data_IF_661921921732
#
_entry.id   IF_661921921732
#
_cell.length_a   1.000
_cell.length_b   1.000
_cell.length_c   1.000
_cell.angle_alpha   90.00
_cell.angle_beta   90.00
_cell.angle_gamma   90.00
#
_symmetry.space_group_name_H-M   'P 1'
#
loop_
_entity.id
_entity.type
_entity.pdbx_description
1 polymer ?
#
# COMPACT_ATOMS: atom_id res chain seq x y z
N UNK A 1 10.13 -7.76 -4.26
CA UNK A 1 9.36 -7.86 -3.57
C UNK A 1 9.05 -9.35 -2.12
N UNK A 2 10.38 -9.95 -2.61
CA UNK A 2 10.08 -11.33 -1.46
C UNK A 2 10.52 -10.76 -0.33
N UNK A 3 11.42 -10.03 0.02
CA UNK A 3 12.21 -9.52 1.29
C UNK A 3 10.57 -8.72 1.99
N UNK A 4 10.19 -8.03 1.48
CA UNK A 4 8.96 -7.22 2.13
C UNK A 4 7.59 -7.86 3.00
N UNK A 5 7.75 -8.93 1.67
CA UNK A 5 6.70 -10.15 1.83
C UNK A 5 7.05 -10.91 3.17
N UNK A 6 8.10 -11.59 3.22
CA UNK A 6 8.63 -12.01 4.76
C UNK A 6 8.71 -11.43 5.63
N UNK A 7 9.41 -9.74 5.79
CA UNK A 7 9.53 -8.78 6.65
C UNK A 7 7.87 -8.96 7.19
N UNK A 8 6.59 -8.67 6.45
CA UNK A 8 5.62 -8.56 6.85
C UNK A 8 4.38 -9.79 7.46
N UNK A 9 4.72 -11.15 6.82
CA UNK A 9 4.74 -12.36 7.29
C UNK A 9 5.34 -12.21 8.86
N UNK A 10 6.80 -11.75 8.97
CA UNK A 10 7.33 -12.13 10.42
C UNK A 10 6.81 -11.10 11.75
N UNK A 11 6.15 -10.18 10.82
CA UNK A 11 5.13 -9.59 11.95
C UNK A 11 4.26 -10.14 12.82
N UNK A 12 3.75 -9.88 13.93
CA UNK A 12 2.82 -10.27 14.83
C UNK A 12 1.59 -9.75 14.34
N UNK A 13 0.41 -10.54 14.40
CA UNK A 13 -1.46 -9.76 13.92
C UNK A 13 -1.13 -8.31 14.31
N UNK A 14 -0.94 -7.72 15.73
CA UNK A 14 -1.00 -6.36 15.90
C UNK A 14 -0.15 -5.20 14.77
N UNK A 15 1.24 -5.62 14.67
CA UNK A 15 2.06 -4.85 13.76
C UNK A 15 1.57 -4.86 12.30
N UNK A 16 0.74 -6.23 11.93
CA UNK A 16 0.70 -6.18 10.65
C UNK A 16 -1.02 -5.41 10.38
N UNK A 17 -1.88 -5.73 11.43
CA UNK A 17 -3.12 -4.66 11.31
C UNK A 17 -2.13 -3.34 11.28
N UNK A 18 -1.54 -2.35 12.13
CA UNK A 18 -1.12 -1.59 12.17
C UNK A 18 -0.12 -0.24 10.96
N UNK A 19 0.80 -1.90 10.27
CA UNK A 19 1.42 -1.33 9.49
C UNK A 19 0.07 -1.26 7.88
N UNK A 20 -0.81 -2.05 7.57
CA UNK A 20 -1.94 -2.22 7.08
C UNK A 20 -2.25 -1.20 7.01
N UNK A 21 -2.76 -0.49 8.29
CA UNK A 21 -3.48 1.05 8.43
C UNK A 21 -2.38 2.35 8.47
N UNK A 22 -1.30 2.16 8.35
CA UNK A 22 -0.25 3.08 7.94
C UNK A 22 -0.26 3.40 6.66
N UNK A 23 0.01 2.20 5.90
CA UNK A 23 -0.16 2.14 4.02
C UNK A 23 -1.61 2.63 3.94
N UNK A 24 -2.60 2.43 4.68
CA UNK A 24 -3.96 3.09 3.54
C UNK A 24 -4.31 4.37 3.93
N UNK A 25 -3.48 4.73 5.14
CA UNK A 25 -3.35 6.77 4.97
C UNK A 25 -2.19 6.77 4.46
N UNK A 26 -1.19 6.41 3.54
CA UNK A 26 -0.42 6.43 2.64
C UNK A 26 -1.07 6.70 1.80
N UNK A 27 -1.66 5.57 0.91
CA UNK A 27 -2.63 5.95 -0.02
C UNK A 27 -3.72 7.20 0.00
N UNK A 28 -4.07 7.39 1.04
CA UNK A 28 -5.02 8.92 0.87
C UNK A 28 -3.47 9.62 0.28
N UNK A 29 -2.73 9.90 0.85
CA UNK A 29 -2.05 10.86 1.75
C UNK A 29 -1.35 10.98 -0.40
N UNK A 30 -1.60 9.96 -0.89
CA UNK A 30 -0.85 9.81 -2.57
C UNK A 30 -1.90 10.18 -3.03
N UNK A 31 -2.96 10.35 -3.09
CA UNK A 31 -4.28 10.68 -3.49
C UNK A 31 -5.00 9.61 -4.23
N UNK A 32 -5.06 8.52 -3.81
CA UNK A 32 -5.40 7.33 -4.65
C UNK A 32 -6.91 7.20 -5.02
N UNK A 33 -7.32 7.00 -6.47
CA UNK A 33 -8.45 6.77 -7.08
C UNK A 33 -8.64 5.91 -7.32
N UNK A 34 -10.03 5.37 -7.81
CA UNK A 34 -10.71 4.62 -8.11
C UNK A 34 -10.19 3.72 -9.58
N UNK A 35 -9.41 4.51 -10.29
CA UNK A 35 -9.02 4.37 -11.05
C UNK A 35 -7.51 3.72 -11.15
N UNK A 36 -7.05 3.75 -10.70
CA UNK A 36 -5.73 3.31 -9.65
C UNK A 36 -6.14 1.81 -9.52
N UNK A 37 -7.19 1.52 -9.16
CA UNK A 37 -7.26 -0.04 -8.42
C UNK A 37 -7.50 -1.38 -9.56
N UNK A 38 -7.47 -1.27 -10.62
CA UNK A 38 -7.13 -2.05 -11.73
C UNK A 38 -5.89 -2.62 -12.01
N UNK A 39 -5.24 -1.26 -11.87
CA UNK A 39 -3.63 -1.31 -12.13
C UNK A 39 -2.68 -1.86 -11.00
N UNK A 40 -3.66 -1.70 -9.32
CA UNK A 40 -3.22 -2.18 -8.32
C UNK A 40 -2.91 -3.48 -8.59
N UNK A 41 -4.38 -4.12 -8.87
CA UNK A 41 -4.36 -5.37 -8.93
C UNK A 41 -3.58 -6.15 -9.63
N UNK A 42 -3.09 -5.96 -10.66
CA UNK A 42 -2.48 -6.37 -11.47
C UNK A 42 -0.90 -6.01 -11.21
N UNK A 43 -0.21 -5.14 -10.62
CA UNK A 43 0.91 -4.61 -10.13
C UNK A 43 0.90 -5.94 -8.84
N UNK A 44 0.18 -6.30 -8.01
CA UNK A 44 -0.10 -6.84 -7.28
C UNK A 44 0.05 -7.98 -7.21
N UNK A 45 -0.59 -9.17 -8.28
CA UNK A 45 -0.55 -10.16 -8.71
C UNK A 45 -2.31 -10.86 -7.85
N UNK A 46 -2.73 -10.15 -8.04
CA UNK A 46 -4.07 -10.92 -7.36
C UNK A 46 -5.46 -10.94 -7.81
N UNK A 47 -6.12 -12.47 -7.77
CA UNK A 47 -7.37 -12.72 -8.71
C UNK A 47 -8.16 -11.22 -8.08
N UNK A 48 -9.05 -11.07 -9.43
CA UNK A 48 -9.87 -10.39 -9.31
C UNK A 48 -11.44 -10.57 -8.17
N UNK A 49 -11.21 -11.97 -8.14
CA UNK A 49 -11.91 -12.24 -6.84
C UNK A 49 -11.53 -12.42 -5.62
N UNK A 50 -10.26 -12.17 -5.01
CA UNK A 50 -9.80 -11.67 -4.10
C UNK A 50 -10.61 -10.71 -3.20
N UNK A 51 -10.62 -10.81 -1.87
CA UNK A 51 -11.45 -10.22 -1.42
C UNK A 51 -11.16 -8.69 -1.48
N UNK A 52 -9.74 -8.12 -1.18
CA UNK A 52 -9.11 -6.34 -1.18
C UNK A 52 -9.51 -6.23 -2.52
N UNK A 53 -9.23 -7.27 -3.63
CA UNK A 53 -9.54 -6.75 -5.22
C UNK A 53 -10.68 -6.39 -5.60
N UNK A 54 -11.66 -7.04 -4.95
CA UNK A 54 -13.27 -7.03 -4.94
C UNK A 54 -13.49 -5.38 -4.28
N UNK A 55 -12.73 -5.64 -2.98
CA UNK A 55 -13.25 -3.79 -1.95
C UNK A 55 -12.61 -2.68 -3.35
N UNK A 56 -11.69 -2.68 -3.60
CA UNK A 56 -10.48 -2.02 -4.05
C UNK A 56 -11.47 -1.16 -5.30
N UNK A 57 -11.95 -2.07 -6.33
CA UNK A 57 -13.16 -1.48 -7.29
C UNK A 57 -14.00 -1.10 -7.17
N UNK A 58 -14.85 -1.06 -5.49
CA UNK A 58 -15.96 -0.82 -5.82
C UNK A 58 -16.06 0.50 -4.75
N UNK A 59 -17.24 1.39 -5.16
CA UNK A 59 -17.78 2.35 -4.18
C UNK A 59 -16.60 3.30 -4.05
N UNK A 60 -16.14 4.65 -3.13
CA UNK A 60 -15.95 5.11 -2.75
C UNK A 60 -14.41 4.70 -2.20
N UNK A 61 -13.23 5.21 -2.38
CA UNK A 61 -11.86 4.37 -2.54
C UNK A 61 -11.07 4.77 -1.11
N UNK A 62 -11.61 6.22 -0.77
CA UNK A 62 -11.10 6.38 0.89
C UNK A 62 -11.70 5.16 1.91
N UNK A 63 -13.42 4.75 1.49
CA UNK A 63 -13.49 4.33 2.60
C UNK A 63 -13.14 2.46 2.24
N UNK A 64 -12.64 2.47 1.04
CA UNK A 64 -12.55 0.99 0.69
C UNK A 64 -11.20 0.75 0.75
N UNK A 65 -10.19 1.80 1.59
CA UNK A 65 -9.02 1.75 1.86
C UNK A 65 -8.52 1.30 3.28
N UNK A 66 -9.37 1.71 4.34
CA UNK A 66 -9.77 1.75 5.84
C UNK A 66 -10.41 0.19 5.64
N UNK A 67 -11.42 -0.75 4.87
CA UNK A 67 -12.20 -1.47 4.98
C UNK A 67 -11.12 -3.12 4.80
N UNK A 68 -9.79 -2.60 3.17
CA UNK A 68 -9.21 -3.39 3.19
C UNK A 68 -7.88 -3.72 4.23
N UNK A 69 -7.47 -2.41 4.85
CA UNK A 69 -6.62 -2.87 6.12
C UNK A 69 -7.17 -2.74 7.35
N UNK A 70 -9.02 -3.30 7.20
CA UNK A 70 -9.36 -3.96 8.41
C UNK A 70 -9.55 -5.22 8.37
N UNK A 71 -9.43 -6.29 7.14
CA UNK A 71 -9.91 -7.27 7.34
C UNK A 71 -8.38 -8.64 7.82
N UNK A 72 -8.90 -9.02 8.81
CA UNK A 72 -8.85 -9.72 9.86
C UNK A 72 -7.99 -11.40 9.53
N UNK A 73 -8.41 -12.01 8.50
CA UNK A 73 -7.77 -13.62 8.02
C UNK A 73 -5.95 -12.99 7.55
N UNK A 74 -5.35 -14.04 8.19
CA UNK A 74 -3.88 -14.09 8.05
C UNK A 74 -3.44 -14.00 6.10
N UNK A 75 -4.25 -14.77 5.81
CA UNK A 75 -4.18 -14.58 4.20
C UNK A 75 -4.78 -13.93 3.33
N UNK A 76 -5.13 -13.19 4.12
CA UNK A 76 -6.37 -11.77 3.66
C UNK A 76 -5.34 -10.59 4.17
N UNK A 77 -4.91 -10.53 4.78
CA UNK A 77 -3.88 -9.25 5.50
C UNK A 77 -2.28 -9.57 4.65
N UNK A 78 -2.39 -10.65 4.27
CA UNK A 78 -1.14 -10.75 3.12
C UNK A 78 -1.59 -10.06 1.60
N UNK A 79 -2.50 -10.14 1.00
CA UNK A 79 -3.74 -9.87 0.09
C UNK A 79 -3.43 -8.26 0.02
N UNK A 80 -4.11 -7.40 1.17
CA UNK A 80 -4.05 -6.63 1.20
C UNK A 80 -2.74 -5.67 1.78
N UNK A 81 -1.68 -6.22 2.07
CA UNK A 81 -0.11 -5.76 2.17
C UNK A 81 0.13 -5.71 0.61
N UNK A 82 -0.16 -6.68 -0.10
CA UNK A 82 0.68 -6.98 -1.51
C UNK A 82 -0.44 -5.64 -2.34
N UNK A 83 -1.75 -5.43 -1.99
CA UNK A 83 -2.32 -4.61 -2.82
C UNK A 83 -2.19 -3.55 -2.09
N UNK A 84 -1.97 -2.80 -1.09
CA UNK A 84 -2.25 -1.63 -0.70
C UNK A 84 -0.43 -0.64 -0.79
N UNK A 85 0.46 -1.95 -1.09
CA UNK A 85 1.62 -1.11 -2.08
C UNK A 85 1.30 -0.80 -3.45
N UNK A 86 0.72 -1.71 -3.61
CA UNK A 86 0.80 -1.58 -5.29
C UNK A 86 -0.10 -0.40 -5.45
N UNK A 87 -1.20 0.24 -4.89
CA UNK A 87 -1.92 1.04 -4.70
C UNK A 87 -0.97 2.48 -4.86
N UNK A 88 -0.57 2.28 -3.72
CA UNK A 88 0.60 3.85 -2.98
C UNK A 88 1.53 3.86 -4.02
N UNK A 89 2.38 2.86 -4.87
CA UNK A 89 3.07 2.92 -6.05
C UNK A 89 2.62 3.42 -7.53
N UNK A 90 1.16 2.83 -7.53
CA UNK A 90 0.74 3.09 -8.59
C UNK A 90 0.08 4.99 -8.68
N UNK A 91 -0.66 5.50 -7.40
CA UNK A 91 -1.28 6.97 -6.81
C UNK A 91 0.02 7.68 -6.47
N UNK A 92 1.29 7.29 -6.24
CA UNK A 92 2.25 8.30 -5.92
C UNK A 92 3.15 8.10 -7.25
N UNK A 93 2.99 7.40 -8.17
CA UNK A 93 3.42 7.50 -9.36
C UNK A 93 3.23 9.02 -10.61
N UNK A 94 1.45 8.76 -9.88
CA UNK A 94 0.39 9.16 -10.40
C UNK A 94 0.47 10.92 -10.23
N UNK A 95 0.91 10.50 -8.98
CA UNK A 95 0.81 12.19 -8.13
C UNK A 95 2.17 12.73 -8.59
N UNK A 96 3.14 12.15 -9.25
CA UNK A 96 4.83 12.90 -9.26
C UNK A 96 4.51 13.34 -10.75
N UNK A 97 4.04 12.62 -11.55
CA UNK A 97 3.98 13.15 -13.29
C UNK A 97 2.89 14.16 -13.11
N UNK A 98 1.92 14.74 -12.17
CA UNK A 98 0.70 15.55 -12.47
C UNK A 98 0.99 16.95 -11.68
N UNK A 99 1.88 16.71 -10.36
CA UNK A 99 2.14 17.79 -9.28
C UNK A 99 3.98 17.98 -8.84
N UNK A 100 4.56 16.99 -9.52
CA UNK A 100 5.61 16.92 -8.51
C UNK A 100 6.78 17.35 -9.73
N UNK A 101 6.67 17.74 -10.96
CA UNK A 101 7.34 18.26 -12.12
C UNK A 101 8.50 18.84 -11.58
N UNK A 102 7.85 20.12 -10.59
CA UNK A 102 9.20 21.01 -10.31
C UNK A 102 9.58 21.05 -8.88
N UNK A 103 9.63 19.50 -8.64
CA UNK A 103 10.29 18.91 -7.39
C UNK A 103 9.09 18.80 -6.50
N UNK A 104 9.81 18.24 -5.28
CA UNK A 104 8.97 18.00 -4.06
C UNK A 104 9.73 18.14 -2.78
N UNK A 105 8.79 18.63 -1.67
CA UNK A 105 8.98 18.68 -0.33
C UNK A 105 8.72 17.82 0.68
N UNK A 106 7.61 16.31 -0.11
CA UNK A 106 6.88 15.69 1.54
C UNK A 106 8.48 14.63 1.70
N UNK A 107 8.51 14.41 3.21
CA UNK A 107 9.49 14.20 3.62
C UNK A 107 9.27 12.16 3.22
N UNK A 108 7.97 11.70 2.94
CA UNK A 108 8.38 10.50 2.39
C UNK A 108 8.76 10.27 0.83
N UNK A 109 9.06 11.11 0.14
CA UNK A 109 9.94 11.48 -1.27
C UNK A 109 11.23 11.36 -0.83
N UNK A 110 11.52 11.97 0.18
CA UNK A 110 13.13 11.42 0.54
C UNK A 110 13.20 10.91 2.27
N UNK A 111 12.58 9.39 1.81
CA UNK A 111 12.78 8.17 3.06
C UNK A 111 14.47 8.07 2.65
N UNK A 112 15.37 8.92 3.34
CA UNK A 112 16.51 8.47 3.70
C UNK A 112 16.73 6.68 4.39
N UNK A 113 17.00 5.78 3.43
CA UNK A 113 17.55 4.45 4.22
C UNK A 113 18.70 4.62 5.42
N UNK A 114 17.86 4.89 6.37
CA UNK A 114 19.12 4.93 7.65
C UNK A 114 19.33 3.10 7.30
N UNK A 115 20.57 3.08 7.25
CA UNK A 115 21.32 1.72 7.03
C UNK A 115 21.68 1.53 8.61
N UNK A 116 21.07 0.38 9.20
CA UNK A 116 21.51 0.10 10.11
C UNK A 116 22.62 0.06 10.52
N UNK A 117 23.47 0.91 11.63
CA UNK A 117 25.04 0.42 11.54
C UNK A 117 25.22 -0.50 12.28
N UNK A 118 26.12 -1.19 11.54
CA UNK A 118 26.21 -2.75 12.01
C UNK A 118 27.37 -2.05 12.83
N UNK A 119 27.25 -2.07 14.21
CA UNK A 119 28.26 -2.17 15.30
C UNK A 119 29.11 -3.35 15.06
N UNK A 120 30.65 -2.79 14.77
CA UNK A 120 31.65 -3.65 15.23
C UNK A 120 32.22 -4.00 16.14
#
# INVERSE_FOLDING_TARGET
MPQGIEWFEGLSTEEQTNTLRLLSHFCVQARATAEDGPESIRRAGLRATHTPAVLITRGRIDQQLGEIAGLTPHNERLKSFRLLIAVLAVADERRRRRFCSDGCGHAWHRLSVDTPKTSA
#
